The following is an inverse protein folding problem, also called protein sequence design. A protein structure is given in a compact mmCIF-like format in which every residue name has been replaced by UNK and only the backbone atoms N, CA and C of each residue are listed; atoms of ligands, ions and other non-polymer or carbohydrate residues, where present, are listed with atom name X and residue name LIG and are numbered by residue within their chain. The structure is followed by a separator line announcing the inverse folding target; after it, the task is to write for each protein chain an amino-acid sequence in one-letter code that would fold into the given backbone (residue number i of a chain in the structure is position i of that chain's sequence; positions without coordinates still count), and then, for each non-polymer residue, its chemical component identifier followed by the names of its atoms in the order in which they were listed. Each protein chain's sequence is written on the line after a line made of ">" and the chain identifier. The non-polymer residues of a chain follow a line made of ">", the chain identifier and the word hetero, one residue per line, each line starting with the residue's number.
data_IF_416471424581
#
_entry.id   IF_416471424581
#
_cell.length_a   1.000
_cell.length_b   1.000
_cell.length_c   1.000
_cell.angle_alpha   90.00
_cell.angle_beta   90.00
_cell.angle_gamma   90.00
#
_symmetry.space_group_name_H-M   'P 1'
#
loop_
_entity.id
_entity.type
_entity.pdbx_description
1 polymer ?
#
# COMPACT_ATOMS: atom_id res chain seq x y z
N UNK A 1 -2.21 37.61 7.98
CA UNK A 1 -1.10 36.61 7.72
C UNK A 1 -2.14 35.65 7.03
N UNK A 2 -1.83 34.81 6.15
CA UNK A 2 -2.89 33.39 5.40
C UNK A 2 -3.24 32.57 6.81
N UNK A 3 -3.94 31.98 7.02
CA UNK A 3 -4.44 31.02 8.20
C UNK A 3 -3.76 29.87 7.69
N UNK A 4 -2.81 29.14 7.98
CA UNK A 4 -2.51 27.67 7.95
C UNK A 4 -3.15 26.89 7.81
N UNK A 5 -3.06 25.75 6.90
CA UNK A 5 -3.74 24.66 6.51
C UNK A 5 -3.34 23.92 7.53
N UNK A 6 -4.60 22.86 8.13
CA UNK A 6 -4.62 22.43 9.42
C UNK A 6 -3.10 21.29 9.19
N UNK A 7 -2.91 20.56 7.85
CA UNK A 7 -1.82 19.66 7.73
C UNK A 7 -0.28 20.50 7.59
N UNK A 8 0.02 21.84 8.01
CA UNK A 8 1.21 22.49 7.81
C UNK A 8 1.78 22.47 9.08
N UNK A 9 0.38 21.79 10.05
CA UNK A 9 1.37 22.11 11.35
C UNK A 9 0.87 20.88 12.34
N UNK A 10 0.17 20.45 11.95
CA UNK A 10 -0.61 18.86 12.38
C UNK A 10 0.35 17.79 13.02
N UNK A 11 0.06 17.58 13.97
CA UNK A 11 0.55 16.13 14.81
C UNK A 11 -0.11 15.30 14.39
N UNK A 12 0.56 14.05 14.12
CA UNK A 12 -0.12 13.13 13.39
C UNK A 12 0.65 11.43 14.57
N UNK A 13 -0.86 10.94 14.93
CA UNK A 13 -0.88 9.82 15.48
C UNK A 13 -0.51 8.36 14.31
N UNK A 14 0.38 7.66 14.35
CA UNK A 14 0.54 7.13 13.30
C UNK A 14 0.09 5.50 14.11
N UNK A 15 -0.93 4.63 13.73
CA UNK A 15 -1.73 3.70 14.21
C UNK A 15 -0.94 2.45 13.24
N UNK A 16 -0.31 1.30 14.04
CA UNK A 16 -0.33 -0.23 13.47
C UNK A 16 -1.53 -1.23 13.77
N UNK A 17 -2.55 -1.32 12.89
CA UNK A 17 -3.65 -2.02 12.79
C UNK A 17 -3.15 -3.35 13.97
N UNK A 18 -2.61 -3.88 13.50
CA UNK A 18 -2.55 -5.41 13.80
C UNK A 18 -1.75 -5.50 15.39
N UNK A 19 -1.23 -4.31 15.77
CA UNK A 19 -1.25 -4.49 16.89
C UNK A 19 -1.65 -3.55 18.04
N UNK A 20 -2.46 -2.27 17.75
CA UNK A 20 -3.46 -1.53 18.32
C UNK A 20 -3.91 -2.20 19.50
N UNK A 21 -5.14 -2.87 18.91
CA UNK A 21 -5.92 -3.31 19.55
C UNK A 21 -7.01 -4.49 19.15
N UNK A 22 -7.00 -5.62 19.33
CA UNK A 22 -7.54 -6.61 18.84
C UNK A 22 -9.44 -6.61 19.57
N UNK A 23 -10.15 -6.55 18.51
CA UNK A 23 -11.72 -6.40 19.25
C UNK A 23 -12.48 -7.75 19.07
N UNK A 24 -11.70 -9.34 18.77
CA UNK A 24 -12.72 -10.03 18.40
C UNK A 24 -11.88 -11.32 18.88
N UNK A 25 -10.59 -11.29 19.82
CA UNK A 25 -9.68 -12.54 20.73
C UNK A 25 -9.17 -13.24 19.27
N UNK A 26 -8.88 -13.06 18.21
CA UNK A 26 -8.20 -13.67 17.11
C UNK A 26 -7.03 -13.19 17.56
N UNK A 27 -5.93 -12.33 18.26
CA UNK A 27 -4.96 -12.29 18.38
C UNK A 27 -4.37 -10.93 17.52
N UNK A 28 -5.09 -10.38 16.74
CA UNK A 28 -5.03 -9.50 15.74
C UNK A 28 -5.75 -7.84 16.16
N UNK A 29 -5.07 -7.50 15.97
CA UNK A 29 -5.59 -5.83 16.37
C UNK A 29 -6.11 -5.44 14.58
N UNK A 30 -7.38 -4.82 14.67
CA UNK A 30 -8.50 -4.77 13.79
C UNK A 30 -9.27 -3.69 13.92
N UNK A 31 -10.13 -3.16 12.93
CA UNK A 31 -10.58 -1.83 13.06
C UNK A 31 -11.44 -0.91 13.75
N UNK A 32 -12.26 -2.19 14.31
CA UNK A 32 -13.32 -1.94 15.72
C UNK A 32 -12.55 -1.92 16.74
N UNK A 33 -11.36 -2.33 16.83
CA UNK A 33 -10.55 -2.35 18.24
C UNK A 33 -9.85 -0.76 18.15
N UNK A 34 -9.75 -0.03 17.25
CA UNK A 34 -9.08 1.02 16.67
C UNK A 34 -10.20 1.95 16.99
N UNK A 35 -11.58 2.07 16.83
CA UNK A 35 -12.76 2.95 16.97
C UNK A 35 -13.18 2.69 18.39
N UNK A 36 -13.03 2.09 19.03
CA UNK A 36 -13.28 1.87 20.20
C UNK A 36 -12.19 2.31 21.38
N UNK A 37 -11.26 3.02 20.38
CA UNK A 37 -10.21 3.84 21.04
C UNK A 37 -9.82 5.30 20.60
N UNK A 38 -11.08 5.49 19.94
CA UNK A 38 -10.78 7.21 18.93
C UNK A 38 -10.24 7.94 20.53
N UNK A 39 -11.40 8.41 21.28
CA UNK A 39 -11.55 8.84 22.42
C UNK A 39 -10.15 8.93 23.41
N UNK A 40 -9.42 7.95 23.43
CA UNK A 40 -8.28 8.02 24.21
C UNK A 40 -6.86 8.68 22.86
N UNK A 41 -7.43 8.50 21.78
CA UNK A 41 -6.21 9.13 20.86
C UNK A 41 -6.60 10.67 20.76
N UNK A 42 -8.32 11.25 20.63
CA UNK A 42 -8.42 12.05 20.93
C UNK A 42 -7.87 13.29 22.11
N UNK A 43 -8.00 12.54 23.63
CA UNK A 43 -7.67 13.05 24.44
C UNK A 43 -6.46 13.80 24.66
N UNK A 44 -5.21 12.46 24.01
CA UNK A 44 -3.77 12.67 23.65
C UNK A 44 -3.56 14.21 23.09
N UNK A 45 -4.86 14.93 22.53
CA UNK A 45 -4.39 16.52 21.57
C UNK A 45 -3.57 16.12 20.13
N UNK A 46 -3.82 15.02 19.43
CA UNK A 46 -3.14 15.24 18.38
C UNK A 46 -4.20 15.63 17.29
N UNK A 47 -3.88 15.56 16.13
CA UNK A 47 -4.79 16.81 14.83
C UNK A 47 -5.08 15.51 14.17
N UNK A 48 -4.43 14.49 13.78
CA UNK A 48 -4.78 13.30 12.51
C UNK A 48 -4.43 12.32 13.28
N UNK A 49 -4.97 11.09 12.79
CA UNK A 49 -4.36 9.57 12.48
C UNK A 49 -3.81 9.42 11.79
N UNK A 50 -2.96 8.34 11.28
CA UNK A 50 -2.44 7.68 10.09
C UNK A 50 -2.46 6.22 10.33
N UNK A 51 -3.53 5.63 9.44
CA UNK A 51 -2.91 3.88 9.63
C UNK A 51 -2.27 3.44 8.18
N UNK A 52 -1.30 2.42 9.40
CA UNK A 52 -0.48 1.69 8.67
C UNK A 52 -1.69 0.85 7.78
N UNK A 53 -1.22 0.24 6.33
CA UNK A 53 -2.14 -0.60 5.43
C UNK A 53 -2.68 -1.96 6.32
N UNK A 54 -4.13 -1.62 5.85
CA UNK A 54 -5.28 -2.53 6.39
C UNK A 54 -5.73 -3.48 5.54
N UNK A 55 -5.35 -2.73 3.75
CA UNK A 55 -5.84 -3.49 2.92
C UNK A 55 -5.93 -5.38 2.50
N UNK A 56 -6.31 -5.60 1.84
CA UNK A 56 -6.13 -7.03 1.14
C UNK A 56 -4.51 -7.68 1.06
N UNK A 57 -4.29 -8.27 1.63
CA UNK A 57 -2.80 -8.66 1.31
C UNK A 57 -3.08 -10.10 2.21
N UNK A 58 -1.56 -10.83 1.26
CA UNK A 58 -1.65 -11.98 1.87
C UNK A 58 -0.69 -12.49 3.39
N UNK A 59 -0.54 -11.09 3.59
CA UNK A 59 0.11 -10.69 4.97
C UNK A 59 1.73 -11.19 4.77
N UNK A 60 3.04 -11.37 3.96
CA UNK A 60 4.33 -11.59 3.55
C UNK A 60 5.02 -10.73 3.91
N UNK A 61 4.62 -9.39 4.05
CA UNK A 61 5.30 -8.10 4.78
C UNK A 61 4.21 -7.09 5.26
N UNK A 62 3.07 -8.12 6.12
CA UNK A 62 2.30 -7.67 6.83
C UNK A 62 1.62 -6.45 6.19
N UNK A 63 0.76 -6.50 5.11
CA UNK A 63 -0.03 -5.45 4.56
C UNK A 63 0.54 -4.75 3.92
N UNK A 64 2.18 -4.54 3.53
CA UNK A 64 2.40 -4.08 2.52
C UNK A 64 2.98 -4.50 1.24
N UNK A 65 2.44 -5.54 1.09
CA UNK A 65 2.10 -6.83 -0.30
C UNK A 65 0.70 -6.24 -0.14
N UNK A 66 -0.30 -5.64 -1.14
CA UNK A 66 -1.29 -5.29 -1.10
C UNK A 66 -1.51 -6.17 -2.64
N UNK A 67 -2.89 -7.08 -2.23
CA UNK A 67 -3.20 -7.25 -3.12
C UNK A 67 -4.81 -6.97 -3.97
N UNK A 68 -5.30 -6.12 -2.89
CA UNK A 68 -6.86 -5.09 -3.66
C UNK A 68 -6.47 -3.86 -2.64
N UNK A 69 -5.89 -2.85 -4.13
CA UNK A 69 -6.08 -1.77 -3.02
C UNK A 69 -7.08 -0.71 -2.12
N UNK A 70 -8.48 -1.26 -3.00
CA UNK A 70 -10.03 -0.21 -2.48
C UNK A 70 -10.62 -1.73 -1.28
N UNK A 71 -10.31 -2.33 -1.30
CA UNK A 71 -10.92 -3.17 -0.21
C UNK A 71 -10.31 -3.58 1.25
N UNK A 72 -10.67 -3.85 2.32
CA UNK A 72 -9.89 -4.18 3.70
C UNK A 72 -10.14 -5.97 3.50
N UNK A 73 -8.47 -5.93 4.45
CA UNK A 73 -8.06 -7.65 4.91
C UNK A 73 -9.20 -7.93 5.42
N UNK A 74 -9.68 -9.28 5.10
CA UNK A 74 -10.53 -9.93 6.28
C UNK A 74 -10.04 -10.22 7.60
N UNK A 75 -8.50 -10.19 8.06
CA UNK A 75 -8.33 -9.56 9.59
C UNK A 75 -8.80 -8.64 10.62
N UNK A 76 -8.50 -7.92 9.72
CA UNK A 76 -9.17 -5.94 10.13
C UNK A 76 -10.72 -5.38 10.00
N UNK A 77 -11.45 -6.43 9.49
CA UNK A 77 -12.13 -5.95 9.24
C UNK A 77 -13.40 -5.90 7.83
N UNK A 78 -14.11 -5.04 7.69
CA UNK A 78 -14.64 -4.49 5.87
C UNK A 78 -14.79 -2.86 5.98
N UNK A 79 -15.45 -2.78 4.75
CA UNK A 79 -15.26 -1.41 4.51
C UNK A 79 -16.00 -0.66 4.86
N UNK A 80 -17.32 -1.25 5.88
CA UNK A 80 -18.18 -0.41 6.64
C UNK A 80 -18.01 -0.26 7.78
N UNK A 81 -16.41 -1.18 8.45
CA UNK A 81 -16.13 -1.06 9.67
C UNK A 81 -15.32 -0.13 9.69
N UNK A 82 -14.79 0.29 8.49
CA UNK A 82 -13.62 1.48 8.14
C UNK A 82 -14.33 2.87 8.17
N UNK A 83 -16.23 2.78 7.36
CA UNK A 83 -16.69 4.17 7.44
C UNK A 83 -16.86 4.53 8.72
N UNK A 84 -17.10 3.29 9.61
CA UNK A 84 -17.45 3.65 11.12
C UNK A 84 -16.55 4.48 11.57
N UNK A 85 -15.49 3.90 11.36
CA UNK A 85 -14.28 4.28 12.02
C UNK A 85 -13.51 6.06 11.88
N UNK A 86 -14.42 5.96 10.13
CA UNK A 86 -13.71 7.36 9.78
C UNK A 86 -14.98 8.40 10.19
N UNK A 87 -16.33 8.22 10.77
CA UNK A 87 -17.02 8.93 10.93
C UNK A 87 -16.76 9.26 12.09
N UNK A 88 -16.08 8.26 13.09
CA UNK A 88 -16.05 8.55 14.59
C UNK A 88 -15.17 9.08 14.75
N UNK A 89 -13.69 8.82 13.76
CA UNK A 89 -12.67 10.01 13.94
C UNK A 89 -12.99 11.71 13.83
N UNK A 90 -13.70 11.38 12.80
CA UNK A 90 -14.36 13.08 12.25
C UNK A 90 -15.51 13.54 13.25
N UNK A 91 -15.91 12.71 14.06
CA UNK A 91 -16.94 13.20 15.18
C UNK A 91 -16.41 13.80 16.47
N UNK A 92 -14.76 13.13 16.31
CA UNK A 92 -13.88 13.58 17.61
C UNK A 92 -13.32 14.84 17.06
N UNK A 93 -13.63 15.34 15.84
CA UNK A 93 -12.22 16.26 15.32
C UNK A 93 -10.90 15.82 14.95
N UNK A 94 -10.63 14.55 14.64
CA UNK A 94 -9.59 14.04 14.33
C UNK A 94 -9.69 13.72 12.98
N UNK A 95 -8.84 14.22 11.98
CA UNK A 95 -8.56 13.74 10.64
C UNK A 95 -7.68 12.64 10.66
N UNK A 96 -7.81 11.62 9.47
CA UNK A 96 -7.82 10.32 9.44
C UNK A 96 -7.12 10.19 7.74
N UNK A 97 -5.60 9.80 8.05
CA UNK A 97 -5.28 9.15 6.84
C UNK A 97 -4.94 7.85 6.70
N UNK A 98 -4.43 7.27 5.68
CA UNK A 98 -4.23 5.84 5.10
C UNK A 98 -3.16 5.83 4.47
N UNK A 99 -2.19 4.40 4.52
CA UNK A 99 -0.73 4.12 3.95
C UNK A 99 -1.51 3.94 2.53
N UNK A 100 -0.50 4.40 1.56
CA UNK A 100 -0.91 3.85 -0.22
C UNK A 100 0.56 3.36 -0.40
N UNK A 101 0.88 2.32 -0.74
CA UNK A 101 1.90 1.51 -1.15
C UNK A 101 1.97 1.60 -2.59
N UNK A 102 2.67 2.75 -3.33
CA UNK A 102 2.71 3.01 -4.57
C UNK A 102 3.48 2.14 -5.14
N UNK A 103 5.05 1.95 -4.89
CA UNK A 103 6.10 1.01 -5.65
C UNK A 103 6.00 -0.27 -6.02
N UNK A 104 4.94 -1.37 -5.32
CA UNK A 104 5.05 -2.18 -5.57
C UNK A 104 3.81 -2.72 -5.43
N UNK A 105 3.11 -3.58 -6.00
CA UNK A 105 2.07 -4.84 -5.27
C UNK A 105 1.93 -6.43 -4.43
N UNK A 106 1.31 -6.93 -4.18
CA UNK A 106 1.63 -8.33 -3.78
C UNK A 106 1.53 -8.95 -5.36
N UNK A 107 2.52 -10.14 -5.30
CA UNK A 107 2.58 -10.99 -6.61
C UNK A 107 1.21 -11.84 -6.25
N UNK A 108 0.64 -11.31 -5.95
CA UNK A 108 -1.09 -12.45 -5.71
C UNK A 108 -2.44 -10.69 -6.21
N UNK A 109 -1.64 -9.75 -6.51
CA UNK A 109 -2.22 -8.81 -7.14
C UNK A 109 -3.06 -8.94 -8.29
N UNK A 110 -4.27 -8.89 -9.29
CA UNK A 110 -4.80 -9.42 -10.49
C UNK A 110 -3.90 -9.02 -11.37
N UNK A 111 -3.60 -7.90 -11.37
CA UNK A 111 -2.50 -6.82 -12.49
C UNK A 111 -1.21 -7.74 -12.73
N UNK A 112 -0.93 -7.97 -11.58
CA UNK A 112 0.85 -8.86 -11.49
C UNK A 112 0.69 -10.07 -12.22
N UNK A 113 -0.66 -11.11 -11.91
CA UNK A 113 -0.83 -12.16 -12.01
C UNK A 113 -1.30 -12.37 -13.87
N UNK A 114 -1.97 -11.54 -14.22
CA UNK A 114 -2.31 -10.62 -15.89
C UNK A 114 -0.74 -10.71 -16.48
N UNK A 115 -0.40 -9.18 -16.01
CA UNK A 115 1.33 -9.22 -16.39
C UNK A 115 2.28 -10.20 -16.67
N UNK A 116 2.09 -11.37 -15.93
CA UNK A 116 3.43 -12.63 -15.83
C UNK A 116 2.27 -13.27 -16.61
N UNK A 117 1.60 -13.16 -17.27
CA UNK A 117 1.19 -14.34 -18.47
C UNK A 117 2.20 -14.84 -19.40
N UNK A 118 2.03 -13.30 -20.28
CA UNK A 118 2.68 -13.22 -21.12
C UNK A 118 3.44 -11.94 -21.94
N UNK A 119 4.72 -11.67 -22.74
CA UNK A 119 4.91 -10.68 -23.23
C UNK A 119 3.95 -9.60 -23.97
N UNK A 120 2.71 -9.46 -24.16
CA UNK A 120 1.61 -9.67 -24.79
C UNK A 120 0.35 -9.16 -24.67
N UNK A 121 0.17 -9.32 -23.50
CA UNK A 121 -1.33 -8.98 -22.45
C UNK A 121 -0.97 -7.79 -22.26
N UNK A 122 -2.80 -7.19 -21.58
CA UNK A 122 -2.71 -5.88 -21.31
C UNK A 122 -2.20 -5.07 -20.35
N UNK A 123 -1.33 -6.33 -19.57
CA UNK A 123 -0.60 -5.76 -18.04
C UNK A 123 0.51 -5.63 -18.36
N UNK A 124 1.38 -6.29 -19.24
CA UNK A 124 2.88 -6.40 -19.70
C UNK A 124 3.81 -5.76 -19.43
N UNK A 125 3.30 -4.46 -19.39
CA UNK A 125 4.10 -3.43 -18.91
C UNK A 125 3.91 -2.63 -17.77
N UNK A 126 3.13 -3.05 -17.06
CA UNK A 126 2.50 -2.36 -15.69
C UNK A 126 3.34 -2.65 -14.36
N UNK A 127 4.96 -3.68 -14.86
CA UNK A 127 6.03 -3.81 -13.94
C UNK A 127 7.04 -3.74 -14.40
N UNK A 128 7.79 -3.69 -13.75
CA UNK A 128 9.46 -3.73 -14.64
C UNK A 128 9.76 -5.02 -15.12
N UNK A 129 9.59 -5.56 -16.19
CA UNK A 129 9.82 -6.42 -16.42
C UNK A 129 11.78 -6.93 -17.41
N UNK A 130 12.46 -7.25 -17.89
CA UNK A 130 13.54 -7.40 -18.61
C UNK A 130 14.09 -8.78 -19.25
N UNK A 131 14.45 -8.67 -19.83
CA UNK A 131 15.15 -10.21 -20.58
C UNK A 131 16.66 -10.97 -20.18
N UNK A 132 16.77 -11.90 -19.93
CA UNK A 132 17.95 -12.33 -19.09
C UNK A 132 19.60 -11.49 -19.52
N UNK A 133 20.65 -11.46 -19.42
CA UNK A 133 21.45 -11.24 -20.26
C UNK A 133 21.79 -12.48 -21.19
N UNK A 134 22.70 -12.61 -22.04
CA UNK A 134 23.24 -13.90 -22.57
C UNK A 134 23.72 -14.90 -22.13
N UNK A 135 24.26 -14.87 -20.82
CA UNK A 135 24.53 -16.14 -19.56
C UNK A 135 23.54 -16.16 -19.01
N UNK A 136 22.17 -16.09 -19.01
CA UNK A 136 21.00 -16.24 -18.15
C UNK A 136 20.78 -15.28 -17.18
N UNK A 137 21.93 -14.56 -16.68
CA UNK A 137 22.25 -13.79 -15.58
C UNK A 137 21.14 -12.41 -15.18
N UNK A 138 20.59 -11.97 -13.83
CA UNK A 138 19.94 -10.37 -14.25
C UNK A 138 20.97 -9.76 -14.70
N UNK A 139 20.27 -8.49 -15.09
CA UNK A 139 20.36 -7.23 -15.80
C UNK A 139 21.63 -6.59 -14.95
N UNK A 140 21.24 -6.59 -13.31
CA UNK A 140 22.15 -5.90 -12.74
C UNK A 140 22.53 -6.23 -11.58
N UNK A 141 23.60 -5.83 -10.99
CA UNK A 141 23.70 -6.43 -9.84
C UNK A 141 22.89 -5.68 -8.49
N UNK A 142 21.75 -5.35 -8.41
CA UNK A 142 20.74 -4.78 -8.06
C UNK A 142 20.34 -5.66 -6.71
N UNK A 143 20.46 -4.89 -5.72
CA UNK A 143 19.90 -6.07 -4.42
C UNK A 143 18.61 -5.74 -3.75
N UNK A 144 17.91 -6.78 -2.87
CA UNK A 144 16.83 -6.38 -1.94
C UNK A 144 16.41 -5.91 -0.95
N UNK A 145 16.15 -4.86 -0.58
CA UNK A 145 16.19 -4.26 0.65
C UNK A 145 16.07 -5.87 2.05
N UNK A 146 15.85 -6.97 1.64
CA UNK A 146 15.24 -8.16 2.39
C UNK A 146 15.67 -9.46 2.05
N UNK A 147 17.27 -9.06 1.31
CA UNK A 147 18.24 -10.12 1.45
C UNK A 147 18.04 -10.61 -0.10
N UNK A 148 19.42 -10.78 -1.04
CA UNK A 148 19.68 -11.62 -2.09
C UNK A 148 19.12 -10.41 -3.36
N UNK A 149 19.11 -10.82 -4.49
CA UNK A 149 19.13 -9.91 -5.82
C UNK A 149 17.94 -9.40 -5.83
N UNK A 150 17.93 -8.59 -6.44
CA UNK A 150 16.56 -7.74 -6.72
C UNK A 150 15.53 -8.37 -7.84
N UNK A 151 15.90 -9.48 -8.57
CA UNK A 151 15.74 -9.48 -9.84
C UNK A 151 14.78 -10.83 -9.69
N UNK A 152 13.80 -11.60 -9.78
CA UNK A 152 12.90 -12.50 -9.93
C UNK A 152 12.99 -13.58 -10.93
N UNK A 153 12.65 -14.66 -11.73
CA UNK A 153 13.03 -15.44 -12.84
C UNK A 153 11.36 -15.55 -13.15
N UNK A 154 11.08 -14.81 -14.03
CA UNK A 154 9.24 -15.73 -14.58
C UNK A 154 9.39 -16.09 -15.65
N UNK A 155 9.04 -17.89 -15.54
CA UNK A 155 9.27 -19.21 -16.27
C UNK A 155 8.03 -18.98 -17.90
N UNK A 156 7.40 -18.32 -17.62
CA UNK A 156 6.00 -17.91 -18.36
C UNK A 156 6.74 -16.86 -19.54
N UNK A 157 7.42 -15.64 -19.11
CA UNK A 157 7.84 -15.06 -20.00
C UNK A 157 9.34 -15.07 -20.13
N UNK A 158 9.93 -15.80 -19.69
CA UNK A 158 11.44 -16.00 -19.96
C UNK A 158 12.17 -14.46 -19.40
N UNK A 159 12.02 -13.79 -18.48
CA UNK A 159 12.16 -12.64 -18.00
C UNK A 159 11.80 -12.48 -16.53
N UNK A 160 13.20 -11.67 -16.05
CA UNK A 160 13.18 -11.41 -14.68
C UNK A 160 12.25 -9.87 -14.59
N UNK A 161 11.84 -9.95 -13.14
CA UNK A 161 10.55 -8.83 -13.00
C UNK A 161 11.60 -8.63 -11.88
N UNK A 162 11.39 -7.33 -11.42
CA UNK A 162 11.87 -6.12 -10.20
C UNK A 162 11.37 -6.27 -9.17
N UNK A 163 12.04 -6.69 -8.14
CA UNK A 163 11.81 -6.60 -6.52
C UNK A 163 12.47 -6.03 -5.48
N UNK A 164 12.30 -4.86 -5.15
CA UNK A 164 12.95 -4.20 -4.27
C UNK A 164 13.20 -4.99 -2.93
N UNK A 165 11.71 -5.32 -2.72
CA UNK A 165 11.76 -6.02 -1.20
C UNK A 165 11.45 -7.25 -1.40
N UNK A 166 10.86 -8.19 -0.95
CA UNK A 166 10.43 -9.47 -1.14
C UNK A 166 10.04 -9.91 -2.51
N UNK A 167 10.88 -10.86 -2.61
CA UNK A 167 10.03 -11.30 -4.16
C UNK A 167 8.64 -11.15 -4.65
N UNK A 168 8.08 -11.81 -3.41
CA UNK A 168 6.30 -10.83 -4.02
C UNK A 168 5.95 -10.12 -3.52
N UNK A 169 6.37 -9.09 -3.93
CA UNK A 169 6.46 -7.82 -4.03
C UNK A 169 7.19 -7.05 -5.39
N UNK A 170 6.24 -7.37 -6.34
CA UNK A 170 6.97 -6.67 -8.12
C UNK A 170 6.35 -5.48 -7.75
N UNK A 171 7.86 -4.81 -8.33
CA UNK A 171 7.61 -3.59 -8.30
C UNK A 171 6.61 -3.05 -9.91
N UNK A 172 5.87 -2.11 -9.10
CA UNK A 172 5.32 -0.99 -10.97
C UNK A 172 5.94 -0.39 -11.41
N UNK A 173 5.81 -0.83 -13.05
CA UNK A 173 5.89 0.48 -13.74
C UNK A 173 5.92 2.18 -14.35
N UNK A 174 6.03 2.54 -13.35
CA UNK A 174 5.27 4.27 -13.45
C UNK A 174 6.21 4.94 -14.33
N UNK A 175 7.32 4.22 -15.57
CA UNK A 175 6.73 5.17 -16.69
C UNK A 175 5.72 4.97 -17.73
N UNK A 176 4.98 3.80 -17.55
CA UNK A 176 3.75 3.20 -18.09
C UNK A 176 2.78 4.17 -17.23
N UNK A 177 1.91 5.52 -18.33
CA UNK A 177 1.11 5.86 -17.85
C UNK A 177 -0.70 5.55 -17.16
N UNK A 178 -0.84 4.53 -17.44
CA UNK A 178 -1.76 3.71 -17.09
C UNK A 178 -1.62 3.32 -15.64
N UNK A 179 -0.24 3.04 -14.97
CA UNK A 179 -0.01 2.70 -13.65
C UNK A 179 -0.69 3.93 -12.48
N UNK A 180 0.10 5.45 -13.24
CA UNK A 180 -0.38 6.72 -12.87
C UNK A 180 -1.73 6.73 -12.83
N UNK A 181 -2.58 6.72 -13.59
CA UNK A 181 -3.95 6.50 -14.02
C UNK A 181 -4.74 5.64 -12.75
N UNK A 182 -4.14 4.17 -12.41
CA UNK A 182 -4.62 3.19 -11.65
C UNK A 182 -4.42 3.56 -10.32
N UNK A 183 -3.37 4.62 -9.78
CA UNK A 183 -3.28 5.30 -8.65
C UNK A 183 -3.78 6.23 -8.37
N UNK A 184 -4.02 7.21 -9.49
CA UNK A 184 -5.34 8.44 -9.00
C UNK A 184 -6.22 7.99 -8.93
N UNK A 185 -7.18 6.52 -9.90
CA UNK A 185 -8.43 6.07 -9.06
C UNK A 185 -8.38 5.48 -7.86
N UNK A 186 -7.64 5.04 -7.01
CA UNK A 186 -7.24 4.40 -5.82
C UNK A 186 -7.02 5.51 -4.95
N UNK A 187 -6.76 6.94 -5.48
CA UNK A 187 -6.09 7.63 -4.44
C UNK A 187 -8.43 8.63 -4.98
N UNK A 188 -8.69 8.45 -5.53
CA UNK A 188 -10.30 8.93 -5.70
C UNK A 188 -11.22 8.14 -4.55
N UNK A 189 -11.09 6.95 -4.87
CA UNK A 189 -11.79 6.21 -4.39
C UNK A 189 -11.67 6.69 -2.84
N UNK A 190 -10.92 6.33 -2.18
CA UNK A 190 -10.52 6.72 -1.14
C UNK A 190 -10.84 8.39 -0.29
N UNK A 191 -11.00 9.39 -1.19
CA UNK A 191 -11.18 10.61 -1.24
C UNK A 191 -12.68 10.79 -1.08
N UNK A 192 -13.74 9.89 -2.22
CA UNK A 192 -14.77 9.74 -2.33
C UNK A 192 -15.54 9.24 -1.05
N UNK A 193 -14.75 8.30 0.09
CA UNK A 193 -14.73 7.60 1.07
C UNK A 193 -15.23 8.45 2.15
N UNK A 194 -14.07 10.02 1.76
CA UNK A 194 -13.88 10.31 2.91
C UNK A 194 -13.01 11.07 3.67
N UNK A 195 -11.57 10.19 3.50
CA UNK A 195 -10.29 10.26 3.68
C UNK A 195 -9.38 11.68 3.93
N UNK A 196 -8.86 11.96 4.62
CA UNK A 196 -8.14 13.37 4.94
C UNK A 196 -7.10 13.82 4.15
N UNK A 197 -6.38 12.18 3.73
CA UNK A 197 -5.06 12.49 3.07
C UNK A 197 -4.70 11.39 3.12
N UNK A 198 -3.21 10.91 2.66
CA UNK A 198 -2.44 9.61 2.67
C UNK A 198 -0.93 9.96 3.02
N UNK A 199 -0.32 8.66 3.67
CA UNK A 199 0.75 8.51 3.73
C UNK A 199 1.70 7.84 2.39
N UNK A 200 2.21 8.46 1.25
CA UNK A 200 2.63 7.55 0.10
C UNK A 200 3.88 6.58 0.62
N UNK A 201 3.90 5.63 0.67
CA UNK A 201 4.93 4.82 0.75
C UNK A 201 5.89 4.47 -0.59
N UNK A 202 7.18 4.88 -0.11
CA UNK A 202 8.16 4.93 -1.44
C UNK A 202 7.87 5.35 -3.00
N UNK A 203 7.91 6.49 -3.13
CA UNK A 203 8.11 7.86 -4.01
C UNK A 203 9.67 7.58 -4.97
N UNK A 204 10.56 7.14 -3.99
CA UNK A 204 11.80 8.10 -4.25
C UNK A 204 12.65 7.08 -5.95
N UNK A 205 12.21 6.21 -6.50
CA UNK A 205 13.00 5.38 -7.68
C UNK A 205 12.25 6.18 -9.16
N UNK A 206 11.52 7.02 -9.44
CA UNK A 206 10.52 7.54 -10.24
C UNK A 206 11.64 8.46 -11.30
N UNK A 207 12.31 8.60 -11.17
CA UNK A 207 12.99 9.48 -11.82
C UNK A 207 14.60 9.29 -11.70
N UNK A 208 14.92 8.31 -12.39
CA UNK A 208 16.91 7.75 -12.59
C UNK A 208 16.86 7.61 -14.11
N UNK A 209 16.75 8.74 -15.15
CA UNK A 209 16.79 7.97 -16.22
C UNK A 209 16.31 8.90 -17.43
#
# INVERSE_FOLDING_TARGET
>A
MSQLKWWETAVIYQIYPRSFQDSNADGIGDLNGITSRLDYIANLGVDAIWISPFFKSPQKDFGYDVSDYCDIAPEYGTLNDFKRLLSTAHSLGLKLMVDIVAAHSSDQHPYFQESRQSKRNSKSDWYHWVDPMPDGTPPTNWLSFFGGGAWSWEPRRQQYYLHNFLPSQPNFNFSNPKVLDYFEEIARFWFDIGVDGFQIRRCSYHKCG
#
